data_IF_889561729792
#
_entry.id   IF_889561729792
#
_cell.length_a   1.000
_cell.length_b   1.000
_cell.length_c   1.000
_cell.angle_alpha   90.00
_cell.angle_beta   90.00
_cell.angle_gamma   90.00
#
_symmetry.space_group_name_H-M   'P 1'
#
loop_
_entity.id
_entity.type
_entity.pdbx_description
1 polymer ?
#
# COMPACT_ATOMS: atom_id res chain seq x y z
N UNK A 1 5.07 -14.37 -6.93
CA UNK A 1 3.77 -15.21 -6.62
C UNK A 1 2.88 -13.96 -6.17
N UNK A 2 2.07 -14.26 -5.71
CA UNK A 2 0.65 -13.25 -5.04
C UNK A 2 0.78 -14.22 -3.98
N UNK A 3 0.24 -13.63 -2.50
CA UNK A 3 -0.26 -14.81 -1.35
C UNK A 3 -1.55 -15.30 -1.38
N UNK A 4 -1.93 -16.51 -1.39
CA UNK A 4 -3.20 -17.04 -1.39
C UNK A 4 -4.17 -16.12 -0.58
N UNK A 5 -3.62 -15.52 0.50
CA UNK A 5 -4.72 -14.57 1.25
C UNK A 5 -5.14 -13.14 0.50
N UNK A 6 -3.85 -13.18 -0.20
CA UNK A 6 -4.54 -12.12 -1.37
C UNK A 6 -4.86 -12.76 -3.06
N UNK A 7 -4.97 -13.73 -2.76
CA UNK A 7 -6.16 -14.36 -4.39
C UNK A 7 -6.94 -14.28 -4.41
N UNK A 8 -7.99 -12.63 -4.05
CA UNK A 8 -9.19 -12.22 -4.06
C UNK A 8 -9.24 -12.70 -5.58
N UNK A 9 -10.69 -12.60 -5.87
CA UNK A 9 -11.20 -12.46 -7.59
C UNK A 9 -11.07 -11.01 -7.99
N UNK A 10 -10.92 -9.97 -7.29
CA UNK A 10 -10.69 -8.47 -7.93
C UNK A 10 -8.93 -8.30 -8.37
N UNK A 11 -8.13 -8.78 -7.69
CA UNK A 11 -6.51 -8.66 -7.80
C UNK A 11 -6.03 -9.48 -8.85
N UNK A 12 -6.93 -11.14 -8.74
CA UNK A 12 -6.44 -11.86 -9.80
C UNK A 12 -6.96 -12.24 -11.15
N UNK A 13 -7.88 -11.61 -11.56
CA UNK A 13 -8.85 -11.58 -12.61
C UNK A 13 -8.34 -10.61 -13.79
N UNK A 14 -8.14 -9.49 -13.13
CA UNK A 14 -7.27 -8.23 -14.03
C UNK A 14 -6.32 -7.76 -13.98
N UNK A 15 -5.39 -8.83 -13.11
CA UNK A 15 -3.60 -8.66 -13.32
C UNK A 15 -3.08 -8.34 -14.52
N UNK A 16 -2.49 -7.76 -15.11
CA UNK A 16 -2.07 -7.92 -16.27
C UNK A 16 -0.33 -7.49 -16.44
N UNK A 17 0.32 -8.10 -17.51
CA UNK A 17 1.41 -7.54 -17.25
C UNK A 17 1.62 -6.15 -17.77
N UNK A 18 2.92 -5.58 -17.41
CA UNK A 18 3.09 -4.04 -17.95
C UNK A 18 2.96 -3.74 -19.68
N UNK A 19 3.67 -5.04 -20.32
CA UNK A 19 3.60 -4.99 -21.77
C UNK A 19 2.53 -5.62 -21.97
N UNK A 20 1.14 -5.89 -21.69
CA UNK A 20 -0.10 -6.09 -21.96
C UNK A 20 -0.52 -5.25 -21.61
N UNK A 21 -0.67 -3.91 -20.36
CA UNK A 21 -1.34 -2.37 -20.15
C UNK A 21 -0.85 -1.98 -21.31
N UNK A 22 0.41 -1.60 -21.73
CA UNK A 22 0.50 -0.54 -23.11
C UNK A 22 -0.23 -0.89 -24.51
N UNK A 23 -0.78 -2.46 -24.53
CA UNK A 23 -1.93 -2.38 -25.67
C UNK A 23 -3.33 -2.13 -25.38
N UNK A 24 -3.43 -1.71 -24.02
CA UNK A 24 -5.23 -1.90 -23.53
C UNK A 24 -5.51 -0.32 -23.95
N UNK A 25 -5.95 0.14 -25.32
CA UNK A 25 -6.88 1.78 -25.61
C UNK A 25 -8.07 1.55 -24.45
N UNK A 26 -8.45 2.93 -24.28
CA UNK A 26 -9.41 3.96 -23.58
C UNK A 26 -9.49 3.53 -22.04
N UNK A 27 -8.39 3.61 -22.05
CA UNK A 27 -8.12 3.54 -20.33
C UNK A 27 -7.25 4.75 -19.61
N UNK A 28 -7.37 4.94 -18.78
CA UNK A 28 -6.55 6.09 -18.39
C UNK A 28 -5.47 5.31 -17.11
N UNK A 29 -4.10 5.56 -17.74
CA UNK A 29 -3.22 4.89 -16.69
C UNK A 29 -2.91 5.76 -15.39
N UNK A 30 -2.71 5.28 -14.25
CA UNK A 30 -2.29 6.04 -13.08
C UNK A 30 -1.03 5.23 -12.23
N UNK A 31 -0.09 5.57 -11.80
CA UNK A 31 1.16 4.94 -11.55
C UNK A 31 1.46 5.49 -10.52
N UNK A 32 1.84 4.54 -9.14
CA UNK A 32 2.05 5.41 -7.72
C UNK A 32 2.94 5.01 -7.08
N UNK A 33 3.69 4.88 -5.65
CA UNK A 33 4.44 4.53 -5.11
C UNK A 33 4.11 4.31 -3.83
N UNK A 34 5.06 3.13 -2.98
CA UNK A 34 5.07 1.88 -2.12
C UNK A 34 6.42 2.80 -1.14
N UNK A 35 6.55 4.20 -0.55
CA UNK A 35 7.50 5.04 0.42
C UNK A 35 7.56 4.09 1.82
N UNK A 36 8.84 3.22 1.75
CA UNK A 36 8.78 3.12 3.23
C UNK A 36 10.31 2.72 3.85
N UNK A 37 10.47 2.67 5.22
CA UNK A 37 12.00 2.55 5.68
C UNK A 37 11.98 1.17 6.55
N UNK A 38 12.94 0.78 6.48
CA UNK A 38 13.14 -0.74 7.61
C UNK A 38 13.30 -0.01 8.83
N UNK A 39 12.81 -0.63 10.29
CA UNK A 39 12.58 -0.39 11.77
C UNK A 39 13.19 -1.59 12.15
N UNK A 40 13.59 -1.38 13.52
CA UNK A 40 14.04 -2.99 14.09
C UNK A 40 13.16 -2.58 15.05
N UNK A 41 12.79 -1.88 15.98
CA UNK A 41 12.37 -1.70 17.57
C UNK A 41 11.33 -2.03 18.15
N UNK A 42 11.70 -2.99 19.22
CA UNK A 42 9.63 -3.45 20.02
C UNK A 42 9.38 -1.79 20.74
N UNK A 43 8.12 -1.90 20.79
CA UNK A 43 7.58 -1.08 21.19
C UNK A 43 6.50 -1.26 22.22
N UNK A 44 6.02 -0.60 22.99
CA UNK A 44 5.23 -1.12 24.08
C UNK A 44 3.86 -1.39 23.29
N UNK A 45 3.74 -1.09 22.03
CA UNK A 45 2.53 -1.24 20.97
C UNK A 45 2.88 -2.79 20.36
N UNK A 46 3.90 -3.64 20.36
CA UNK A 46 4.62 -4.45 19.84
C UNK A 46 5.85 -3.74 18.81
N UNK A 47 5.83 -4.83 18.03
CA UNK A 47 7.33 -4.88 17.19
C UNK A 47 7.07 -4.07 15.80
N UNK A 48 8.09 -2.95 15.80
CA UNK A 48 7.84 -2.12 14.47
C UNK A 48 8.90 -2.47 13.48
N UNK A 49 8.57 -3.39 12.74
CA UNK A 49 9.32 -3.91 11.68
C UNK A 49 10.14 -2.81 10.25
N UNK A 50 8.39 -2.00 10.24
CA UNK A 50 9.08 -0.54 9.12
C UNK A 50 8.14 0.05 9.44
N UNK A 51 8.59 1.47 9.03
CA UNK A 51 7.65 2.30 8.41
C UNK A 51 7.21 2.28 6.75
N UNK A 52 5.95 2.81 7.18
CA UNK A 52 5.19 2.74 5.64
C UNK A 52 4.34 3.96 5.66
N UNK A 53 4.65 4.95 4.71
CA UNK A 53 3.71 5.92 4.32
C UNK A 53 2.59 5.90 3.51
N UNK A 54 1.20 6.10 4.17
CA UNK A 54 0.02 5.91 3.61
C UNK A 54 -0.40 7.26 3.90
N UNK A 55 -1.59 7.27 2.96
CA UNK A 55 -2.08 9.17 3.21
C UNK A 55 -3.57 9.05 2.85
N UNK A 56 -4.72 9.68 3.63
CA UNK A 56 -6.29 10.53 3.70
C UNK A 56 -6.60 10.83 2.61
N UNK A 57 -6.74 10.20 1.68
CA UNK A 57 -7.99 10.88 0.14
C UNK A 57 -8.91 11.80 0.58
N UNK A 58 -9.15 13.03 -0.26
CA UNK A 58 -9.96 14.08 -0.37
C UNK A 58 -11.43 12.88 -0.34
N UNK A 59 -11.51 12.15 -0.48
CA UNK A 59 -12.75 11.11 -0.71
C UNK A 59 -12.60 9.70 0.27
N UNK A 60 -11.95 10.37 1.21
CA UNK A 60 -12.17 9.92 2.76
C UNK A 60 -11.47 8.69 3.02
N UNK A 61 -10.43 8.24 1.56
CA UNK A 61 -9.98 7.06 1.88
C UNK A 61 -8.50 6.70 1.71
N UNK A 62 -8.03 5.66 2.08
CA UNK A 62 -6.09 5.46 2.35
C UNK A 62 -5.88 4.95 0.94
N UNK A 63 -4.10 5.38 1.10
CA UNK A 63 -3.43 5.26 -0.39
C UNK A 63 -2.34 5.45 0.28
N UNK A 64 -1.20 5.46 -0.98
CA UNK A 64 0.65 5.99 -0.91
C UNK A 64 0.83 6.96 -2.19
N UNK A 65 1.76 7.61 -1.84
CA UNK A 65 2.11 8.38 -3.27
C UNK A 65 2.11 8.38 -4.70
N UNK A 66 1.28 9.43 -5.78
CA UNK A 66 1.69 9.56 -6.75
C UNK A 66 -0.04 9.78 -7.22
N UNK A 67 0.33 10.22 -9.09
CA UNK A 67 -1.21 10.22 -9.62
C UNK A 67 -1.76 9.44 -11.18
N UNK A 68 -2.34 10.14 -11.64
CA UNK A 68 -2.63 10.33 -13.25
C UNK A 68 -1.17 10.41 -14.06
N UNK A 69 -0.83 9.08 -15.09
CA UNK A 69 -0.04 9.43 -16.14
C UNK A 69 -0.85 10.14 -17.18
N UNK A 70 0.05 11.24 -17.87
CA UNK A 70 -0.39 11.96 -18.89
C UNK A 70 -0.38 10.92 -20.63
N UNK A 71 -1.42 10.91 -21.31
CA UNK A 71 -1.46 9.88 -22.73
C UNK A 71 0.24 10.55 -23.04
N UNK A 72 0.93 9.59 -23.33
CA UNK A 72 2.15 9.53 -24.17
C UNK A 72 3.27 9.74 -23.08
N UNK A 73 3.59 9.95 -21.47
CA UNK A 73 4.34 9.96 -20.92
C UNK A 73 4.31 8.55 -20.36
N UNK A 74 5.76 9.00 -20.05
CA UNK A 74 6.84 7.77 -19.85
C UNK A 74 6.31 7.45 -18.07
N UNK A 75 5.70 5.96 -18.06
CA UNK A 75 4.90 6.04 -16.30
C UNK A 75 6.07 5.66 -15.45
N UNK A 76 7.18 5.89 -15.38
CA UNK A 76 8.18 6.24 -13.99
C UNK A 76 8.54 7.85 -14.18
N UNK A 77 8.50 8.37 -15.42
CA UNK A 77 8.64 9.99 -15.68
C UNK A 77 7.40 10.41 -14.74
N UNK A 78 6.33 10.16 -15.28
CA UNK A 78 4.87 10.37 -14.57
C UNK A 78 4.72 10.27 -13.23
N UNK A 79 5.40 9.39 -12.84
CA UNK A 79 5.41 8.90 -11.27
C UNK A 79 6.20 9.72 -10.29
N UNK A 80 7.46 9.80 -11.38
CA UNK A 80 8.73 10.81 -10.57
C UNK A 80 7.78 12.60 -10.79
N UNK A 81 7.21 13.16 -11.48
CA UNK A 81 6.50 14.32 -11.69
C UNK A 81 5.29 14.55 -10.65
N UNK A 82 4.65 13.65 -10.29
CA UNK A 82 3.51 13.14 -9.54
C UNK A 82 3.53 13.28 -8.50
N UNK A 83 5.09 12.43 -7.92
CA UNK A 83 5.45 12.12 -6.43
C UNK A 83 6.05 13.86 -5.84
N UNK A 84 6.75 14.80 -7.03
CA UNK A 84 6.92 16.16 -6.59
C UNK A 84 6.20 16.72 -6.56
N UNK A 85 4.68 16.94 -7.05
CA UNK A 85 3.38 17.63 -7.15
C UNK A 85 2.57 16.92 -5.74
N UNK A 86 2.66 15.96 -5.27
CA UNK A 86 1.64 15.42 -4.16
C UNK A 86 2.25 15.08 -2.99
N UNK A 87 3.51 15.31 -3.13
CA UNK A 87 4.03 15.40 -1.63
C UNK A 87 6.04 16.50 -1.92
N UNK A 88 6.09 16.99 -2.57
CA UNK A 88 7.51 17.61 -2.31
C UNK A 88 8.56 16.62 -2.69
N UNK A 89 8.53 16.07 -3.74
CA UNK A 89 9.79 14.43 -3.54
C UNK A 89 10.46 15.08 -4.10
N UNK A 90 11.91 15.05 -3.79
CA UNK A 90 13.12 15.68 -4.37
C UNK A 90 13.53 14.27 -5.25
N UNK A 91 13.16 14.69 -6.32
CA UNK A 91 13.71 13.54 -7.26
C UNK A 91 14.85 13.83 -8.23
N UNK A 92 15.61 14.63 -7.61
CA UNK A 92 17.50 14.64 -8.13
C UNK A 92 17.91 14.37 -6.94
N UNK A 93 17.37 13.58 -5.82
CA UNK A 93 18.25 13.66 -4.55
C UNK A 93 17.32 11.83 -4.66
N UNK A 94 16.46 11.57 -4.99
CA UNK A 94 15.75 9.70 -4.83
C UNK A 94 14.73 9.66 -6.11
N UNK A 95 14.91 9.88 -7.12
CA UNK A 95 14.40 9.31 -8.55
C UNK A 95 13.93 8.05 -8.67
N UNK A 96 12.44 7.81 -8.50
CA UNK A 96 11.80 6.69 -8.53
C UNK A 96 12.42 5.91 -10.36
N UNK A 97 12.56 4.69 -9.65
CA UNK A 97 13.00 4.24 -11.19
C UNK A 97 12.29 2.48 -11.67
N UNK A 98 12.26 1.86 -12.90
CA UNK A 98 11.93 1.02 -12.91
C UNK A 98 12.48 -0.29 -12.30
N UNK A 99 13.88 -0.24 -11.66
CA UNK A 99 13.87 -1.18 -10.14
C UNK A 99 12.96 -1.00 -9.35
N UNK A 100 12.50 0.13 -8.70
CA UNK A 100 11.60 0.26 -7.64
C UNK A 100 10.01 0.03 -8.27
N UNK A 101 9.79 -0.71 -8.72
CA UNK A 101 8.37 -0.28 -10.15
C UNK A 101 7.54 -1.54 -8.86
N UNK A 102 6.62 -1.12 -7.47
CA UNK A 102 5.93 -1.94 -6.95
C UNK A 102 4.88 -0.57 -5.95
N UNK A 103 3.70 -0.56 -7.40
CA UNK A 103 2.52 0.31 -6.51
C UNK A 103 1.98 0.80 -5.70
N UNK A 104 1.07 1.93 -5.72
CA UNK A 104 0.10 2.34 -4.71
C UNK A 104 -0.18 4.20 -4.30
N UNK A 105 -1.33 4.94 -4.22
CA UNK A 105 -2.12 6.28 -4.89
C UNK A 105 -3.17 7.10 -3.25
N UNK A 106 -2.50 8.16 -2.84
CA UNK A 106 -2.80 9.15 -1.62
C UNK A 106 -3.81 10.55 -1.97
N UNK A 107 -3.91 11.29 -0.33
CA UNK A 107 -3.32 12.75 0.09
C UNK A 107 -3.33 12.75 1.49
N UNK A 108 -2.06 13.74 2.26
CA UNK A 108 -2.07 13.95 3.20
C UNK A 108 -1.78 12.24 4.62
N UNK A 109 -0.37 12.67 5.39
CA UNK A 109 0.64 11.51 5.80
C UNK A 109 0.36 10.84 6.77
N UNK A 110 -0.06 9.17 7.21
CA UNK A 110 -0.31 8.62 8.27
C UNK A 110 0.82 7.24 8.19
N UNK A 111 1.24 7.15 9.09
CA UNK A 111 2.20 6.00 9.19
C UNK A 111 1.35 4.70 9.32
N UNK A 112 1.48 3.84 8.59
CA UNK A 112 0.72 2.44 8.73
C UNK A 112 1.24 1.53 9.82
N UNK A 113 0.71 1.42 11.04
CA UNK A 113 0.65 0.77 12.01
C UNK A 113 1.38 -0.58 11.91
N UNK A 114 2.44 -0.95 11.28
CA UNK A 114 2.23 -2.54 10.95
C UNK A 114 2.89 -3.45 12.40
N UNK A 115 2.24 -2.93 13.55
CA UNK A 115 2.06 -3.82 14.76
C UNK A 115 1.24 -4.32 14.63
N UNK A 116 0.95 -5.71 15.48
CA UNK A 116 -0.24 -6.23 16.30
C UNK A 116 -0.26 -5.91 17.27
N UNK A 117 -1.61 -4.96 18.37
CA UNK A 117 -1.25 -5.24 20.09
C UNK A 117 -1.81 -6.71 20.37
N UNK A 118 -1.47 -6.57 21.69
CA UNK A 118 -1.73 -7.67 22.43
C UNK A 118 -3.12 -8.10 22.64
N UNK A 119 -4.52 -7.03 22.43
CA UNK A 119 -5.32 -7.45 22.14
C UNK A 119 -5.90 -8.42 20.82
N UNK A 120 -4.83 -8.01 20.46
CA UNK A 120 -4.76 -8.50 18.84
C UNK A 120 -6.12 -8.47 17.67
N UNK A 121 -6.48 -7.04 17.30
CA UNK A 121 -6.76 -6.10 16.52
C UNK A 121 -6.58 -4.29 16.95
N UNK A 122 -5.74 -4.29 17.79
CA UNK A 122 -5.16 -2.99 17.01
C UNK A 122 -4.12 -3.04 17.01
N UNK A 123 -3.83 -2.13 16.04
CA UNK A 123 -2.50 -1.55 15.28
C UNK A 123 -3.11 -1.75 13.67
N UNK A 124 -2.55 -2.50 13.11
CA UNK A 124 -2.50 -3.26 11.58
C UNK A 124 -4.17 -3.59 11.61
N UNK A 125 -4.82 -4.23 12.14
CA UNK A 125 -6.12 -4.98 12.10
C UNK A 125 -6.99 -3.90 11.75
N UNK A 126 -6.63 -3.10 13.35
CA UNK A 126 -7.59 -1.88 13.11
C UNK A 126 -7.45 -1.14 11.55
N UNK A 127 -6.26 -1.01 11.32
CA UNK A 127 -5.95 0.05 10.18
C UNK A 127 -6.41 -0.45 9.03
N UNK A 128 -6.54 -1.94 8.49
CA UNK A 128 -6.83 -2.57 7.78
C UNK A 128 -8.59 -2.51 7.73
N UNK A 129 -8.97 -2.24 8.56
CA UNK A 129 -10.41 -2.01 8.74
C UNK A 129 -11.51 -0.92 8.07
N UNK A 130 -10.36 0.03 7.66
CA UNK A 130 -10.92 1.15 7.37
C UNK A 130 -11.08 1.16 5.72
N UNK A 131 -11.82 2.34 5.54
CA UNK A 131 -11.91 2.54 3.88
C UNK A 131 -10.58 2.81 2.75
N UNK A 132 -10.30 2.04 2.02
CA UNK A 132 -9.18 2.24 1.20
C UNK A 132 -9.87 2.44 -0.41
N UNK A 133 -9.16 3.45 -1.30
CA UNK A 133 -8.85 3.44 -2.66
C UNK A 133 -9.03 2.56 -3.51
N UNK A 134 -9.98 1.97 -4.63
CA UNK A 134 -9.30 0.67 -5.51
C UNK A 134 -8.92 -0.48 -5.07
N UNK A 135 -7.80 -0.84 -4.96
CA UNK A 135 -6.85 -2.04 -4.88
C UNK A 135 -5.86 -1.55 -3.81
N UNK A 136 -5.70 -0.10 -3.29
CA UNK A 136 -4.52 0.15 -2.37
C UNK A 136 -4.25 -0.61 -1.04
N UNK A 137 -5.41 -1.09 -1.09
CA UNK A 137 -5.19 -2.13 0.70
C UNK A 137 -4.71 -3.42 0.30
N UNK A 138 -5.03 -3.95 -0.81
CA UNK A 138 -3.78 -5.32 -1.54
C UNK A 138 -2.90 -4.53 -1.91
N UNK A 139 -2.53 -3.70 -2.63
CA UNK A 139 -1.03 -3.30 -2.87
C UNK A 139 -0.18 -2.98 -1.62
N UNK A 140 -0.42 -2.38 -0.62
CA UNK A 140 -0.27 -2.75 0.89
C UNK A 140 0.47 -3.54 0.80
N UNK A 141 -0.33 -4.65 1.02
CA UNK A 141 -0.21 -6.53 1.92
C UNK A 141 0.90 -6.79 0.97
N UNK A 142 0.81 -6.70 -0.44
CA UNK A 142 1.93 -7.52 -1.05
C UNK A 142 2.95 -6.73 -1.15
N UNK A 143 2.92 -5.70 -1.24
CA UNK A 143 4.14 -4.82 -0.71
C UNK A 143 5.08 -5.80 0.45
N UNK A 144 4.08 -5.46 1.46
CA UNK A 144 4.86 -5.87 2.76
C UNK A 144 5.39 -7.85 2.43
N UNK A 145 4.34 -8.20 1.92
CA UNK A 145 5.25 -9.99 1.17
C UNK A 145 6.43 -9.73 0.62
N UNK A 146 6.44 -8.82 -0.16
CA UNK A 146 7.29 -8.44 -1.61
C UNK A 146 8.52 -8.32 -1.24
N UNK A 147 8.74 -7.91 0.03
CA UNK A 147 10.27 -6.94 0.71
C UNK A 147 9.83 -7.52 2.45
N UNK A 148 9.26 -8.44 2.60
CA UNK A 148 9.63 -10.04 3.42
C UNK A 148 9.53 -8.96 4.74
N UNK A 149 8.57 -8.04 5.08
CA UNK A 149 7.96 -7.43 6.27
C UNK A 149 7.36 -8.15 7.15
N UNK A 150 6.30 -8.43 6.40
CA UNK A 150 5.39 -9.79 6.74
C UNK A 150 5.26 -11.08 6.55
N UNK A 151 4.85 -12.04 6.97
CA UNK A 151 4.87 -13.50 6.48
C UNK A 151 3.24 -13.21 5.76
N UNK A 152 2.90 -14.33 4.62
CA UNK A 152 1.73 -14.24 4.52
C UNK A 152 0.41 -15.01 5.37
N UNK A 153 1.35 -15.79 6.43
CA UNK A 153 0.43 -16.28 7.89
C UNK A 153 -0.26 -14.82 8.79
N UNK A 154 0.87 -13.88 8.57
CA UNK A 154 0.59 -13.04 9.30
C UNK A 154 -0.15 -11.86 8.67
N UNK A 155 -0.08 -11.83 7.38
CA UNK A 155 -1.11 -10.91 6.45
C UNK A 155 -2.54 -11.46 6.72
N UNK A 156 -2.61 -12.67 6.49
CA UNK A 156 -4.07 -13.26 6.55
C UNK A 156 -5.00 -13.49 7.60
N UNK A 157 -4.10 -13.91 9.13
CA UNK A 157 -4.85 -13.12 10.56
C UNK A 157 -4.37 -11.57 10.69
N UNK A 158 -3.60 -10.69 9.68
CA UNK A 158 -4.59 -9.79 10.07
C UNK A 158 -5.71 -9.15 9.08
N UNK A 159 -5.82 -9.84 8.03
CA UNK A 159 -7.12 -9.72 7.45
C UNK A 159 -8.58 -10.35 8.07
N UNK A 160 -8.22 -11.19 8.67
CA UNK A 160 -9.26 -11.89 9.18
C UNK A 160 -9.61 -11.00 10.28
N UNK A 161 -9.17 -10.63 11.17
CA UNK A 161 -8.81 -9.59 12.55
C UNK A 161 -9.50 -8.66 11.95
N UNK A 162 -9.25 -7.63 10.65
CA UNK A 162 -9.49 -6.67 10.23
C UNK A 162 -11.31 -6.69 9.62
N UNK A 163 -11.47 -7.70 9.30
CA UNK A 163 -13.18 -8.34 8.81
C UNK A 163 -14.39 -8.93 9.90
N UNK A 164 -13.72 -9.16 11.21
CA UNK A 164 -13.76 -9.59 12.62
C UNK A 164 -13.75 -8.58 13.53
N UNK A 165 -13.49 -7.26 13.40
CA UNK A 165 -13.47 -6.06 14.47
C UNK A 165 -14.44 -6.37 15.76
N UNK A 166 -15.69 -6.91 15.43
CA UNK A 166 -16.78 -6.99 16.47
C UNK A 166 -16.42 -8.03 17.62
N UNK A 167 -15.64 -8.83 17.22
CA UNK A 167 -14.76 -9.99 17.98
C UNK A 167 -13.63 -9.60 18.69
N UNK A 168 -13.27 -8.29 18.81
CA UNK A 168 -12.42 -7.16 19.61
C UNK A 168 -12.71 -7.31 21.00
N UNK A 169 -11.95 -7.63 21.85
CA UNK A 169 -12.19 -7.35 23.37
C UNK A 169 -12.53 -6.31 23.76
N UNK A 170 -13.28 -5.41 24.69
CA UNK A 170 -13.47 -4.45 24.42
C UNK A 170 -12.75 -3.28 24.88
N UNK A 171 -12.36 -2.65 24.26
CA UNK A 171 -11.51 -1.79 24.70
C UNK A 171 -12.10 -1.09 26.20
N UNK A 172 -10.87 -0.83 27.08
CA UNK A 172 -11.28 -0.98 28.22
C UNK A 172 -12.20 0.41 28.71
#
# INVERSE_FOLDING_TARGET
MIPECLQIRSVIKSLVSYNESKKLTNYRQAAHACVWASHNESTVFGDLRALVMMHLRFDGSFGFPGGIIEDGEDVVEGLNREMTEEIGWDTSLHSIKWSDYFLTQVFGTIRVPLYTMFNQYSGLPAFLNNKFIGSAKQQLLLALYHRKIMTEVEIGDAIYKSQNMKLAPNRF
#
